data_IF_189777453472
#
_entry.id   IF_189777453472
#
_cell.length_a   1.000
_cell.length_b   1.000
_cell.length_c   1.000
_cell.angle_alpha   90.00
_cell.angle_beta   90.00
_cell.angle_gamma   90.00
#
_symmetry.space_group_name_H-M   'P 1'
#
loop_
_entity.id
_entity.type
_entity.pdbx_description
1 polymer ?
#
# COMPACT_ATOMS: atom_id res chain seq x y z
N UNK A 1 -5.42 6.59 -6.31
CA UNK A 1 -3.89 6.63 -6.41
C UNK A 1 -2.50 6.99 -5.38
N UNK A 2 -1.70 6.26 -5.57
CA UNK A 2 -0.61 5.72 -4.05
C UNK A 2 0.17 6.90 -3.97
N UNK A 3 -0.40 8.43 -4.37
CA UNK A 3 0.48 9.87 -4.18
C UNK A 3 1.87 8.90 -4.16
N UNK A 4 3.31 9.38 -3.35
CA UNK A 4 4.48 9.67 -3.26
C UNK A 4 4.57 8.30 -2.59
N UNK A 5 3.85 6.45 -2.49
CA UNK A 5 4.09 5.86 -2.14
C UNK A 5 3.77 4.63 -3.20
N UNK A 6 4.34 3.43 -2.65
CA UNK A 6 5.00 2.27 -3.71
C UNK A 6 3.86 1.24 -3.54
N UNK A 7 3.40 1.58 -1.73
CA UNK A 7 2.16 0.34 -1.58
C UNK A 7 1.16 1.38 -0.66
N UNK A 8 -0.16 1.18 -0.93
CA UNK A 8 -1.10 1.84 -0.01
C UNK A 8 -1.66 0.89 0.16
N UNK A 9 -2.59 0.06 1.18
CA UNK A 9 -3.29 -0.37 1.64
C UNK A 9 -4.38 0.12 2.79
N UNK A 10 -5.59 0.28 2.09
CA UNK A 10 -6.63 0.83 2.66
C UNK A 10 -7.27 -0.03 4.10
N UNK A 11 -8.16 0.31 5.20
CA UNK A 11 -9.08 -0.51 5.73
C UNK A 11 -9.94 -1.33 4.99
N UNK A 12 -9.64 -2.86 5.93
CA UNK A 12 -10.51 -3.49 4.60
C UNK A 12 -9.57 -4.75 3.49
N UNK A 13 -8.31 -4.31 3.24
CA UNK A 13 -8.08 -4.85 2.34
C UNK A 13 -7.50 -5.95 2.53
N UNK A 14 -7.29 -6.03 3.44
CA UNK A 14 -7.26 -7.71 4.34
C UNK A 14 -7.02 -7.79 6.55
N UNK A 15 -6.84 -8.48 6.74
CA UNK A 15 -7.13 -8.90 8.55
C UNK A 15 -6.23 -7.75 9.28
N UNK A 16 -5.10 -7.69 8.87
CA UNK A 16 -4.21 -7.00 9.24
C UNK A 16 -4.43 -5.53 9.18
N UNK A 17 -4.91 -5.26 8.10
CA UNK A 17 -5.30 -3.66 7.80
C UNK A 17 -6.86 -3.32 7.95
N UNK A 18 -7.54 -4.34 8.84
CA UNK A 18 -8.95 -3.85 9.66
C UNK A 18 -9.13 -2.28 9.47
N UNK A 19 -8.89 -1.97 10.03
CA UNK A 19 -8.74 -0.47 10.53
C UNK A 19 -7.64 0.63 10.43
N UNK A 20 -6.29 -0.17 10.09
CA UNK A 20 -5.36 0.95 9.69
C UNK A 20 -4.74 1.57 8.00
N UNK A 21 -4.11 1.83 8.16
CA UNK A 21 -3.48 2.30 6.73
C UNK A 21 -2.41 1.67 6.75
N UNK A 22 -1.80 0.82 5.79
CA UNK A 22 -0.16 0.56 5.35
C UNK A 22 -0.03 1.54 4.44
N UNK A 23 1.56 2.11 4.50
CA UNK A 23 2.02 2.86 3.54
C UNK A 23 3.42 2.56 3.45
N UNK A 24 3.78 2.44 2.08
CA UNK A 24 5.11 2.13 2.02
C UNK A 24 5.91 2.65 0.99
N UNK A 25 7.35 3.13 1.23
CA UNK A 25 8.17 3.60 0.08
C UNK A 25 8.92 2.40 -0.16
N UNK A 26 9.42 1.45 0.06
CA UNK A 26 10.43 0.45 -0.50
C UNK A 26 10.95 0.53 -2.26
N UNK A 27 11.70 0.20 -2.83
CA UNK A 27 11.78 -0.11 -3.98
C UNK A 27 11.13 -1.21 -4.48
N UNK A 28 10.64 -1.81 -5.63
CA UNK A 28 10.06 -2.97 -6.03
C UNK A 28 10.74 -3.25 -6.67
N UNK A 29 11.08 -4.73 -6.82
CA UNK A 29 11.61 -5.33 -8.04
C UNK A 29 11.89 -5.05 -9.24
N UNK A 30 10.41 -4.31 -9.57
CA UNK A 30 10.07 -4.11 -10.90
C UNK A 30 9.28 -2.76 -11.13
N UNK A 31 9.65 -1.73 -9.91
CA UNK A 31 9.38 -0.36 -10.34
C UNK A 31 7.33 -0.09 -10.16
N UNK A 32 7.02 -1.41 -9.88
CA UNK A 32 5.28 -1.49 -9.66
C UNK A 32 5.06 -0.69 -8.29
N UNK A 33 3.91 -0.12 -8.90
CA UNK A 33 3.08 0.50 -7.72
C UNK A 33 1.96 -0.82 -7.37
N UNK A 34 1.51 -0.61 -5.60
CA UNK A 34 0.20 -1.35 -5.41
C UNK A 34 -0.73 -0.36 -4.67
N UNK A 35 -2.34 0.29 -4.91
CA UNK A 35 -3.14 0.65 -4.41
C UNK A 35 -4.16 0.35 -4.47
N UNK A 36 -4.68 -0.10 -3.01
CA UNK A 36 -6.29 -1.07 -2.91
C UNK A 36 -6.98 -0.22 -1.62
#
# INVERSE_FOLDING_TARGET
ACGPFKTVLGPGSDADHSLHLHLDLAPRRNGGTFCQ
#
